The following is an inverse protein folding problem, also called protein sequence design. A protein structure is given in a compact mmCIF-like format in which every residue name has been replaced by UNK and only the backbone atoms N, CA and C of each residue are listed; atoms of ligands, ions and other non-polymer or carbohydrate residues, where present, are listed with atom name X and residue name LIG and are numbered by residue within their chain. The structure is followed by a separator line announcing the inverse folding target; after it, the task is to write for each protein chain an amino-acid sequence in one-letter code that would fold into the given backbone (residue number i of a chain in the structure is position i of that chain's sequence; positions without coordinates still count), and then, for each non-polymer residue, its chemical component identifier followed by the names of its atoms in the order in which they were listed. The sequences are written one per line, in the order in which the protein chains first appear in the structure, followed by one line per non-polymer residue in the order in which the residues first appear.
data_IF_676500026813
#
_entry.id   IF_676500026813
#
_cell.length_a   1.000
_cell.length_b   1.000
_cell.length_c   1.000
_cell.angle_alpha   90.00
_cell.angle_beta   90.00
_cell.angle_gamma   90.00
#
_symmetry.space_group_name_H-M   'P 1'
#
loop_
_entity.id
_entity.type
_entity.pdbx_description
1 polymer ?
#
# COMPACT_ATOMS: atom_id res chain seq x y z
N UNK A 1 6.22 9.35 -54.73
CA UNK A 1 7.43 8.95 -54.32
C UNK A 1 7.75 9.57 -52.90
N UNK A 2 8.03 9.17 -51.27
CA UNK A 2 8.74 9.66 -50.45
C UNK A 2 7.96 9.92 -49.31
N UNK A 3 7.24 10.01 -48.67
CA UNK A 3 7.87 9.22 -47.38
C UNK A 3 7.61 10.42 -46.28
N UNK A 4 6.85 10.07 -45.44
CA UNK A 4 5.94 10.72 -44.45
C UNK A 4 6.73 10.22 -43.06
N UNK A 5 7.66 10.79 -42.07
CA UNK A 5 8.40 10.41 -41.11
C UNK A 5 7.43 10.15 -40.05
N UNK A 6 7.26 9.11 -39.15
CA UNK A 6 6.22 8.94 -38.18
C UNK A 6 7.48 8.26 -37.21
N UNK A 7 7.45 9.38 -36.25
CA UNK A 7 8.71 8.89 -35.05
C UNK A 7 7.59 8.39 -33.94
N UNK A 8 7.88 6.88 -33.89
CA UNK A 8 7.40 6.41 -32.76
C UNK A 8 8.16 6.19 -31.61
N UNK A 9 7.88 7.20 -30.66
CA UNK A 9 8.56 7.75 -29.31
C UNK A 9 7.89 6.27 -28.43
N UNK A 10 9.01 5.11 -28.39
CA UNK A 10 8.79 4.20 -27.46
C UNK A 10 8.95 4.67 -26.53
N UNK A 11 8.01 4.74 -24.84
CA UNK A 11 8.21 4.84 -23.49
C UNK A 11 8.82 3.27 -23.19
N UNK A 12 9.62 2.96 -23.48
CA UNK A 12 10.54 2.02 -22.47
C UNK A 12 10.12 2.06 -20.94
N UNK A 13 9.38 1.39 -19.90
CA UNK A 13 9.37 0.62 -18.86
C UNK A 13 10.34 0.25 -18.34
N UNK A 14 11.27 1.11 -18.03
CA UNK A 14 13.24 0.48 -18.01
C UNK A 14 13.02 0.31 -16.69
N UNK A 15 13.25 -1.20 -16.13
CA UNK A 15 13.90 -1.66 -14.69
C UNK A 15 15.20 -1.40 -15.14
N UNK A 16 16.17 -0.69 -14.11
CA UNK A 16 16.98 0.04 -14.10
C UNK A 16 17.68 -1.01 -12.53
N UNK A 17 18.14 -2.43 -13.14
CA UNK A 17 18.27 -3.22 -12.56
C UNK A 17 20.03 -3.17 -12.39
N UNK A 18 21.01 -3.50 -11.03
CA UNK A 18 21.77 -2.83 -10.71
C UNK A 18 22.88 -4.42 -11.61
N UNK A 19 23.71 -4.14 -12.19
CA UNK A 19 24.55 -5.28 -12.65
C UNK A 19 25.82 -5.36 -11.58
N UNK A 20 25.75 -7.11 -11.51
CA UNK A 20 26.65 -7.46 -10.67
C UNK A 20 27.80 -7.27 -11.67
N UNK A 21 29.11 -7.89 -10.71
CA UNK A 21 30.47 -7.82 -11.36
C UNK A 21 30.60 -9.38 -12.81
N UNK A 22 29.52 -9.88 -12.46
CA UNK A 22 29.30 -10.92 -13.71
C UNK A 22 28.05 -10.68 -14.79
N UNK A 23 27.80 -9.64 -14.49
CA UNK A 23 26.94 -8.55 -15.57
C UNK A 23 25.15 -9.53 -15.01
N UNK A 24 25.11 -10.04 -14.30
CA UNK A 24 23.59 -10.20 -13.67
C UNK A 24 22.84 -9.24 -12.72
N UNK A 25 21.43 -8.68 -13.38
CA UNK A 25 20.55 -7.98 -12.42
C UNK A 25 20.21 -8.53 -11.29
N UNK A 26 20.77 -8.47 -10.20
CA UNK A 26 19.86 -9.10 -9.28
C UNK A 26 18.40 -8.35 -8.82
N UNK A 27 17.36 -8.86 -9.50
CA UNK A 27 16.18 -8.39 -9.44
C UNK A 27 16.02 -8.99 -7.88
N UNK A 28 15.90 -7.93 -6.74
CA UNK A 28 15.16 -8.28 -5.49
C UNK A 28 14.03 -7.76 -5.53
N UNK A 29 12.87 -8.80 -6.03
CA UNK A 29 11.29 -8.49 -6.21
C UNK A 29 11.01 -8.37 -4.51
N UNK A 30 10.88 -6.92 -4.63
CA UNK A 30 10.27 -6.81 -3.58
C UNK A 30 8.58 -7.64 -3.47
N UNK A 31 8.04 -8.00 -2.61
CA UNK A 31 6.20 -8.62 -2.59
C UNK A 31 6.05 -7.22 -2.38
N UNK A 32 6.31 -6.09 -2.46
CA UNK A 32 5.49 -4.97 -2.10
C UNK A 32 5.84 -4.15 -3.38
N UNK A 33 4.57 -3.54 -4.28
CA UNK A 33 4.88 -3.20 -5.56
C UNK A 33 5.01 -1.51 -5.61
N UNK A 34 6.08 -0.88 -4.39
CA UNK A 34 7.15 0.27 -4.74
C UNK A 34 7.87 0.59 -5.54
N UNK A 35 8.47 1.75 -6.03
CA UNK A 35 9.32 2.73 -6.13
C UNK A 35 10.58 1.64 -6.16
N UNK A 36 11.81 1.33 -6.98
CA UNK A 36 13.00 1.09 -6.10
C UNK A 36 13.79 2.66 -5.71
N UNK A 37 14.32 2.21 -4.34
CA UNK A 37 14.56 3.89 -3.32
C UNK A 37 16.26 4.20 -4.70
N UNK A 38 16.47 5.40 -4.42
CA UNK A 38 17.85 5.96 -4.88
C UNK A 38 18.91 4.82 -4.66
N UNK A 39 18.82 4.58 -2.98
CA UNK A 39 19.78 3.79 -2.26
C UNK A 39 19.48 2.24 -2.14
N UNK A 40 20.35 1.51 -2.21
CA UNK A 40 20.05 0.35 -2.39
C UNK A 40 19.25 -0.17 -0.41
N UNK A 41 18.68 -1.22 -0.39
CA UNK A 41 18.52 -1.37 0.73
C UNK A 41 19.14 -1.58 2.00
N UNK A 42 20.40 -2.15 1.63
CA UNK A 42 21.32 -1.91 2.52
C UNK A 42 22.36 -1.01 3.26
N UNK A 43 21.84 0.10 1.92
CA UNK A 43 22.71 1.47 2.54
C UNK A 43 21.28 2.47 3.13
N UNK A 44 20.84 1.86 3.26
CA UNK A 44 19.56 2.51 4.02
C UNK A 44 19.53 2.43 5.37
N UNK A 45 18.89 3.60 6.43
CA UNK A 45 19.26 2.91 8.03
C UNK A 45 18.63 1.71 8.05
N UNK A 46 18.72 1.00 9.67
CA UNK A 46 18.40 -0.04 10.10
C UNK A 46 16.85 0.09 10.32
N UNK A 47 16.69 1.11 10.97
CA UNK A 47 15.75 1.52 11.72
C UNK A 47 14.29 1.85 10.55
N UNK A 48 14.66 1.68 9.36
CA UNK A 48 13.64 1.57 7.50
C UNK A 48 13.85 0.24 7.40
N UNK A 49 15.33 -0.44 7.54
CA UNK A 49 15.11 -1.79 6.78
C UNK A 49 14.42 -2.48 7.77
N UNK A 50 13.85 -2.69 9.21
CA UNK A 50 13.17 -3.05 10.10
C UNK A 50 12.01 -2.44 10.07
N UNK A 51 11.23 -1.56 9.56
CA UNK A 51 10.05 -1.27 9.31
C UNK A 51 9.66 -1.85 7.74
N UNK A 52 10.62 -1.69 7.22
CA UNK A 52 10.53 -2.61 5.44
C UNK A 52 10.35 -3.99 5.75
N UNK A 53 10.85 -4.67 6.38
CA UNK A 53 10.61 -6.16 6.85
C UNK A 53 9.25 -6.26 7.73
N UNK A 54 8.64 -5.56 8.22
CA UNK A 54 7.49 -5.51 9.13
C UNK A 54 5.88 -5.02 8.43
N UNK A 55 6.65 -4.87 7.36
CA UNK A 55 6.05 -4.55 6.38
C UNK A 55 5.34 -5.67 5.47
N UNK A 56 6.68 -6.24 4.78
CA UNK A 56 6.61 -7.23 4.44
C UNK A 56 5.76 -9.02 4.57
N UNK A 57 6.40 -8.58 6.22
CA UNK A 57 5.85 -9.82 7.17
C UNK A 57 4.20 -9.80 6.73
N UNK A 58 3.56 -8.14 6.99
CA UNK A 58 2.07 -7.87 7.36
C UNK A 58 1.80 -8.69 6.37
N UNK A 59 2.23 -7.96 4.71
CA UNK A 59 1.51 -8.44 3.66
C UNK A 59 1.60 -9.34 3.41
N UNK A 60 2.66 -10.52 3.52
CA UNK A 60 2.77 -11.76 3.70
C UNK A 60 1.98 -12.58 4.19
N UNK A 61 1.05 -11.91 5.28
CA UNK A 61 -0.05 -13.05 5.97
C UNK A 61 -1.16 -12.58 4.85
N UNK A 62 -1.60 -13.61 4.32
CA UNK A 62 -2.43 -13.62 2.96
C UNK A 62 -3.77 -14.37 3.39
N UNK A 63 -5.38 -13.61 2.48
CA UNK A 63 -6.33 -14.23 2.91
C UNK A 63 -6.45 -15.92 2.96
N UNK A 64 -6.92 -16.96 3.96
CA UNK A 64 -7.21 -17.39 3.31
C UNK A 64 -8.34 -17.64 1.66
N UNK A 65 -8.06 -19.28 0.72
CA UNK A 65 -8.70 -19.01 -0.38
C UNK A 65 -9.81 -19.09 0.20
N UNK A 66 -11.18 -18.70 -0.45
CA UNK A 66 -12.53 -18.46 -0.39
C UNK A 66 -13.31 -20.17 -0.78
N UNK A 67 -14.28 -20.65 0.21
CA UNK A 67 -14.27 -21.79 0.16
C UNK A 67 -15.10 -21.93 -1.19
N UNK A 68 -15.37 -23.39 -1.40
CA UNK A 68 -15.70 -23.84 -3.00
C UNK A 68 -17.31 -23.19 -3.06
N UNK A 69 -17.82 -23.06 -2.50
CA UNK A 69 -19.27 -22.70 -2.45
C UNK A 69 -19.88 -21.68 -1.71
N UNK A 70 -21.05 -21.00 -2.35
CA UNK A 70 -21.68 -19.73 -2.23
C UNK A 70 -22.56 -19.70 -1.70
N UNK A 71 -23.13 -20.89 -0.95
CA UNK A 71 -24.12 -20.42 0.44
C UNK A 71 -23.92 -19.55 1.55
N UNK A 72 -24.80 -19.29 2.35
CA UNK A 72 -25.12 -18.64 3.47
C UNK A 72 -23.80 -19.51 4.54
N UNK A 73 -24.45 -20.66 4.47
CA UNK A 73 -23.93 -21.20 5.52
C UNK A 73 -22.33 -21.78 5.64
N UNK A 74 -22.01 -21.75 4.49
CA UNK A 74 -20.03 -22.05 3.73
C UNK A 74 -19.70 -20.93 3.98
N UNK A 75 -19.90 -20.01 3.40
CA UNK A 75 -19.44 -18.08 3.34
C UNK A 75 -19.36 -18.06 5.18
N UNK A 76 -20.73 -17.81 5.87
CA UNK A 76 -20.33 -17.73 6.77
C UNK A 76 -19.31 -18.82 7.91
N UNK A 77 -19.52 -19.90 8.03
CA UNK A 77 -18.22 -20.78 8.83
C UNK A 77 -16.71 -20.45 8.29
N UNK A 78 -16.79 -20.15 7.01
CA UNK A 78 -15.22 -19.57 6.31
C UNK A 78 -15.40 -18.34 7.16
N UNK A 79 -16.13 -17.19 6.98
CA UNK A 79 -15.79 -16.20 7.84
C UNK A 79 -15.76 -15.86 9.63
N UNK A 80 -16.21 -16.79 10.19
CA UNK A 80 -16.35 -17.29 11.52
C UNK A 80 -14.96 -17.97 12.04
N UNK A 81 -14.51 -18.72 11.26
CA UNK A 81 -13.47 -19.24 11.28
C UNK A 81 -12.05 -18.78 10.31
N UNK A 82 -11.77 -19.67 9.19
CA UNK A 82 -10.20 -19.52 8.86
C UNK A 82 -10.11 -17.20 8.62
N UNK A 83 -10.89 -17.05 8.12
CA UNK A 83 -11.09 -15.35 7.67
C UNK A 83 -10.70 -14.77 9.20
N UNK A 84 -11.20 -14.98 9.83
CA UNK A 84 -11.38 -14.26 11.56
C UNK A 84 -9.94 -13.95 11.88
N UNK A 85 -9.41 -15.85 11.47
CA UNK A 85 -8.08 -16.34 12.14
C UNK A 85 -7.42 -15.52 11.21
N UNK A 86 -7.74 -15.26 9.75
CA UNK A 86 -6.37 -14.61 9.28
C UNK A 86 -6.25 -12.96 9.77
N UNK A 87 -7.54 -12.41 9.62
CA UNK A 87 -7.56 -10.94 10.39
C UNK A 87 -7.09 -10.27 11.52
N UNK A 88 -7.06 -11.77 12.35
CA UNK A 88 -6.55 -11.66 14.18
C UNK A 88 -5.01 -11.66 13.57
N UNK A 89 -4.25 -12.40 12.76
CA UNK A 89 -2.98 -12.37 12.70
C UNK A 89 -2.19 -11.33 11.72
N UNK A 90 -3.24 -10.83 11.02
CA UNK A 90 -2.86 -9.60 10.25
C UNK A 90 -2.80 -8.00 10.94
N UNK A 91 -3.55 -8.52 11.56
CA UNK A 91 -3.68 -7.04 12.27
C UNK A 91 -2.46 -7.08 14.22
N UNK A 92 -2.38 -8.39 14.36
CA UNK A 92 -0.88 -8.52 15.28
C UNK A 92 0.17 -7.97 14.56
N UNK A 93 0.29 -8.57 13.07
CA UNK A 93 1.65 -8.16 12.12
C UNK A 93 1.66 -6.24 11.82
N UNK A 94 0.23 -5.95 11.36
CA UNK A 94 0.37 -4.34 11.02
C UNK A 94 0.38 -3.78 12.32
N UNK A 95 0.14 -3.86 13.69
CA UNK A 95 0.62 -3.55 14.61
C UNK A 95 2.32 -3.38 14.56
N UNK A 96 2.75 -4.32 14.92
CA UNK A 96 4.46 -4.17 15.05
C UNK A 96 4.87 -3.70 13.71
N UNK A 97 4.22 -3.42 12.15
CA UNK A 97 4.66 -2.50 12.02
C UNK A 97 5.00 -0.72 12.04
N UNK A 98 3.55 -0.82 12.46
CA UNK A 98 3.20 0.45 13.09
C UNK A 98 4.30 1.18 14.27
N UNK A 99 4.27 0.17 15.05
CA UNK A 99 5.15 0.21 15.97
C UNK A 99 6.87 0.75 15.34
N UNK A 100 7.74 0.30 14.49
CA UNK A 100 8.39 0.42 13.98
C UNK A 100 8.89 2.15 13.45
N UNK A 101 7.49 2.53 13.11
CA UNK A 101 7.38 3.68 12.69
C UNK A 101 7.64 4.73 13.27
N UNK A 102 7.84 4.68 14.69
CA UNK A 102 8.41 5.66 15.76
C UNK A 102 10.15 6.25 15.71
N UNK A 103 10.73 5.16 15.31
CA UNK A 103 12.03 5.28 14.71
C UNK A 103 12.32 6.05 14.03
N UNK A 104 11.97 6.27 12.98
CA UNK A 104 11.67 6.92 11.63
C UNK A 104 11.31 8.52 11.78
N UNK A 105 11.24 8.96 12.93
CA UNK A 105 10.61 10.38 13.14
C UNK A 105 11.78 11.35 13.51
N UNK A 106 13.25 10.81 13.51
CA UNK A 106 14.51 12.17 13.40
C UNK A 106 14.98 11.60 11.88
N UNK A 107 15.12 10.42 11.11
CA UNK A 107 15.43 9.89 10.14
C UNK A 107 15.39 11.27 9.01
N UNK A 108 16.53 11.20 7.72
CA UNK A 108 16.26 12.21 6.90
C UNK A 108 14.90 11.57 6.05
N UNK A 109 14.40 13.03 5.38
CA UNK A 109 12.85 13.34 4.57
C UNK A 109 12.38 12.13 3.33
N UNK A 110 13.58 11.73 2.89
CA UNK A 110 13.69 10.67 2.10
C UNK A 110 13.39 9.08 2.95
N UNK A 111 13.57 8.96 3.94
CA UNK A 111 13.28 7.82 4.63
C UNK A 111 12.55 7.58 5.59
N UNK A 112 11.64 8.88 5.51
CA UNK A 112 10.71 9.03 6.22
C UNK A 112 9.45 8.67 5.17
N UNK A 113 9.77 9.12 4.11
CA UNK A 113 8.94 9.51 2.39
C UNK A 113 8.70 8.11 2.46
N UNK A 114 10.02 6.96 2.40
CA UNK A 114 9.55 5.45 1.90
C UNK A 114 8.69 5.07 3.30
N UNK A 115 9.36 5.64 4.54
CA UNK A 115 8.95 4.80 5.56
C UNK A 115 7.00 4.66 5.38
N UNK A 116 6.66 6.09 5.20
CA UNK A 116 4.94 6.65 5.00
C UNK A 116 4.61 5.80 3.88
N UNK A 117 5.56 5.78 2.72
CA UNK A 117 4.68 5.15 1.65
C UNK A 117 4.46 3.62 1.55
N UNK A 118 5.63 2.94 2.48
CA UNK A 118 5.41 1.40 3.03
C UNK A 118 4.02 1.39 4.12
N UNK A 119 4.00 1.85 4.91
CA UNK A 119 3.06 2.16 5.92
C UNK A 119 1.38 2.18 5.18
N UNK A 120 1.28 3.41 3.85
CA UNK A 120 0.35 3.92 3.22
C UNK A 120 -0.03 2.15 2.32
N UNK A 121 0.87 1.71 1.45
CA UNK A 121 0.72 0.39 0.99
C UNK A 121 -0.04 -0.73 2.15
N UNK A 122 0.50 -0.84 3.61
CA UNK A 122 0.62 -2.07 4.38
C UNK A 122 -0.73 -1.97 4.49
N UNK A 123 -1.94 -0.71 5.47
CA UNK A 123 -3.29 -0.59 4.71
C UNK A 123 -4.34 -0.61 4.16
N UNK A 124 -3.53 -0.42 2.64
CA UNK A 124 -3.91 -0.49 1.58
C UNK A 124 -4.43 -1.89 1.03
N UNK A 125 -3.25 -2.71 1.07
CA UNK A 125 -3.69 -3.82 0.81
C UNK A 125 -4.29 -4.97 2.01
N UNK A 126 -4.41 -4.53 3.04
CA UNK A 126 -5.20 -4.86 3.96
C UNK A 126 -6.72 -4.71 3.44
N UNK A 127 -6.95 -3.30 3.09
CA UNK A 127 -8.17 -2.98 2.68
C UNK A 127 -8.84 -3.52 2.13
N UNK A 128 -8.16 -3.66 0.59
CA UNK A 128 -8.18 -4.43 -0.42
C UNK A 128 -8.27 -5.80 -0.57
N UNK A 129 -7.85 -6.65 0.65
CA UNK A 129 -8.10 -8.10 1.25
C UNK A 129 -8.90 -8.37 1.36
N UNK A 130 -9.99 -7.38 2.52
CA UNK A 130 -10.68 -7.95 3.07
C UNK A 130 -12.18 -7.17 2.16
N UNK A 131 -11.91 -5.88 0.97
CA UNK A 131 -13.24 -6.00 0.17
C UNK A 131 -13.18 -7.13 -0.79
N UNK A 132 -12.23 -7.87 -1.32
CA UNK A 132 -12.11 -9.61 -1.80
C UNK A 132 -12.81 -10.57 -1.34
N UNK A 133 -13.15 -10.36 -0.10
CA UNK A 133 -14.05 -11.32 0.77
C UNK A 133 -14.85 -11.80 -0.16
N UNK A 134 -15.72 -13.59 -0.27
CA UNK A 134 -16.62 -13.75 -1.00
C UNK A 134 -18.00 -13.28 -0.70
N UNK A 135 -18.87 -12.87 -1.34
CA UNK A 135 -20.27 -12.41 -1.13
C UNK A 135 -20.87 -13.64 -1.17
N UNK A 136 -22.08 -14.18 -0.57
CA UNK A 136 -23.43 -15.41 -0.55
C UNK A 136 -23.98 -14.93 -1.62
N UNK A 137 -23.95 -15.61 -2.38
CA UNK A 137 -24.52 -16.31 -3.75
C UNK A 137 -26.54 -15.01 -3.76
N UNK A 138 -27.39 -15.94 -2.35
CA UNK A 138 -28.07 -14.56 -2.35
C UNK A 138 -28.74 -13.25 -2.12
N UNK A 139 -27.29 -12.66 -1.49
CA UNK A 139 -26.93 -11.58 -1.52
C UNK A 139 -26.58 -10.86 -3.22
N UNK A 140 -25.95 -11.06 -3.48
CA UNK A 140 -25.01 -10.97 -4.69
C UNK A 140 -26.07 -11.24 -5.68
N UNK A 141 -27.29 -11.89 -5.67
CA UNK A 141 -28.21 -11.95 -7.01
C UNK A 141 -29.09 -10.95 -6.44
N UNK A 142 -29.42 -10.34 -4.95
CA UNK A 142 -30.31 -9.19 -5.09
C UNK A 142 -29.85 -7.86 -4.95
N UNK A 143 -29.86 -6.98 -5.65
CA UNK A 143 -29.29 -6.04 -5.33
C UNK A 143 -29.34 -4.84 -4.53
N UNK A 144 -30.76 -4.83 -3.79
CA UNK A 144 -30.57 -4.19 -2.64
C UNK A 144 -30.13 -4.53 -1.39
N UNK A 145 -29.82 -5.79 -1.24
CA UNK A 145 -28.62 -6.74 -0.82
C UNK A 145 -27.71 -6.26 -0.76
N UNK A 146 -26.97 -6.67 -1.84
CA UNK A 146 -25.94 -6.19 -2.76
C UNK A 146 -25.22 -4.93 -2.01
N UNK A 147 -26.05 -3.96 -2.40
CA UNK A 147 -25.64 -2.45 -2.18
C UNK A 147 -26.12 -2.37 -0.65
N UNK A 148 -26.59 -2.97 0.36
CA UNK A 148 -26.86 -2.93 1.66
C UNK A 148 -25.08 -2.75 2.36
N UNK A 149 -24.75 -4.76 2.00
CA UNK A 149 -23.62 -5.57 2.32
C UNK A 149 -22.51 -4.89 1.77
N UNK A 150 -22.23 -4.04 0.35
CA UNK A 150 -21.26 -3.06 0.25
C UNK A 150 -21.08 -2.24 0.74
N UNK A 151 -21.83 -1.56 1.19
CA UNK A 151 -22.02 -0.45 2.33
C UNK A 151 -21.47 -0.68 3.30
N UNK A 152 -22.23 -1.32 4.11
CA UNK A 152 -21.60 -1.88 5.33
C UNK A 152 -20.16 -2.26 5.74
N UNK A 153 -19.72 -3.31 4.24
CA UNK A 153 -18.44 -3.03 4.14
C UNK A 153 -17.17 -2.08 3.59
N UNK A 154 -18.12 -1.86 3.02
CA UNK A 154 -17.05 -0.15 2.86
C UNK A 154 -17.04 0.94 3.97
N UNK A 155 -18.24 0.81 4.82
CA UNK A 155 -18.16 1.53 5.84
C UNK A 155 -16.99 1.00 7.05
N UNK A 156 -16.98 -0.41 7.16
CA UNK A 156 -15.82 -0.47 8.08
C UNK A 156 -14.72 -0.50 7.98
N UNK A 157 -14.27 -0.66 6.04
CA UNK A 157 -13.17 -0.35 5.70
C UNK A 157 -12.52 1.04 5.53
N UNK A 158 -13.44 2.20 5.50
CA UNK A 158 -13.26 3.47 5.70
C UNK A 158 -11.71 3.63 6.64
N UNK A 159 -12.06 3.09 8.03
CA UNK A 159 -10.94 3.87 8.49
C UNK A 159 -9.35 3.51 8.17
N UNK A 160 -9.60 2.36 7.41
CA UNK A 160 -8.23 1.66 7.24
C UNK A 160 -7.30 2.35 5.36
N UNK A 161 -8.64 2.99 4.57
CA UNK A 161 -8.45 3.39 3.11
C UNK A 161 -8.32 5.02 4.17
N UNK A 162 -8.44 5.70 4.96
CA UNK A 162 -8.04 7.00 5.39
C UNK A 162 -6.82 7.07 6.31
N UNK A 163 -6.17 5.95 6.67
CA UNK A 163 -4.74 6.21 7.25
C UNK A 163 -3.99 5.30 6.31
N UNK A 164 -4.55 5.04 4.87
CA UNK A 164 -3.59 4.64 3.87
C UNK A 164 -3.00 6.05 2.99
N UNK A 165 -4.70 6.59 3.10
CA UNK A 165 -4.43 7.87 2.09
C UNK A 165 -3.80 8.61 2.78
N UNK A 166 -3.79 9.25 4.02
CA UNK A 166 -3.31 9.89 4.77
C UNK A 166 -1.77 9.70 4.76
N UNK A 167 -1.61 8.40 5.15
CA UNK A 167 -0.06 8.04 4.66
C UNK A 167 0.83 8.30 3.34
N UNK A 168 -0.67 8.28 2.27
CA UNK A 168 0.51 8.35 0.29
C UNK A 168 0.70 9.95 0.70
N UNK A 169 -0.45 10.94 0.83
CA UNK A 169 -0.42 12.54 1.33
C UNK A 169 0.91 12.72 1.87
N UNK A 170 1.16 12.42 3.31
CA UNK A 170 2.77 12.58 3.51
C UNK A 170 3.40 11.88 2.77
N UNK A 171 4.03 10.64 2.88
CA UNK A 171 4.78 10.60 1.72
C UNK A 171 4.94 11.83 1.06
N UNK A 172 3.92 11.98 0.44
CA UNK A 172 3.90 13.59 -1.23
C UNK A 172 4.48 14.40 -0.23
N UNK A 173 4.04 14.77 0.88
CA UNK A 173 4.50 15.99 1.08
C UNK A 173 6.25 16.38 1.37
N UNK A 174 6.50 15.54 2.13
CA UNK A 174 7.89 15.05 2.71
C UNK A 174 8.91 14.93 1.17
N UNK A 175 8.30 14.40 -0.30
CA UNK A 175 9.32 14.28 -1.00
C UNK A 175 8.83 15.50 -1.71
N UNK A 176 7.63 16.52 -1.69
CA UNK A 176 7.73 17.99 -2.38
C UNK A 176 8.76 18.45 -1.74
N UNK A 177 8.77 18.59 -0.45
CA UNK A 177 10.09 19.07 0.48
C UNK A 177 11.14 18.36 0.41
N UNK A 178 11.87 17.21 -0.15
CA UNK A 178 12.85 16.99 -0.36
C UNK A 178 13.55 17.80 -1.04
N UNK A 179 12.62 18.39 -2.33
CA UNK A 179 12.75 18.87 -3.51
C UNK A 179 14.39 18.32 -4.11
N UNK A 180 14.17 16.81 -4.09
CA UNK A 180 15.50 16.16 -5.28
C UNK A 180 14.25 15.03 -6.14
N UNK A 181 15.00 15.48 -7.40
CA UNK A 181 14.60 14.91 -8.60
C UNK A 181 15.10 13.61 -8.63
N UNK A 182 16.11 13.40 -8.02
CA UNK A 182 16.04 11.47 -8.15
C UNK A 182 15.42 10.60 -6.99
N UNK A 183 14.15 11.23 -6.37
CA UNK A 183 13.33 10.77 -5.60
C UNK A 183 11.86 10.97 -6.40
N UNK A 184 11.56 11.64 -7.08
CA UNK A 184 10.68 12.38 -8.64
C UNK A 184 9.53 10.89 -8.55
N UNK A 185 9.70 10.01 -8.59
CA UNK A 185 9.10 8.61 -8.93
C UNK A 185 8.40 8.16 -7.59
N UNK A 186 9.07 8.51 -6.67
CA UNK A 186 8.26 7.88 -5.52
C UNK A 186 7.09 9.35 -5.07
N UNK A 187 7.71 10.56 -5.08
CA UNK A 187 6.33 11.90 -5.38
C UNK A 187 5.91 11.46 -6.10
N UNK A 188 5.65 10.51 -7.33
CA UNK A 188 4.78 10.70 -8.37
C UNK A 188 4.03 8.82 -7.66
N UNK A 189 4.39 8.41 -7.76
CA UNK A 189 4.09 6.87 -6.79
C UNK A 189 2.99 7.43 -5.72
N UNK A 190 3.24 7.87 -4.42
CA UNK A 190 2.65 8.54 -3.76
C UNK A 190 1.31 9.49 -3.89
N UNK A 191 1.59 10.00 -4.68
CA UNK A 191 0.54 11.31 -5.36
C UNK A 191 -0.50 9.88 -5.90
N UNK A 192 -0.03 9.41 -6.82
CA UNK A 192 -0.88 8.26 -7.49
C UNK A 192 -2.17 7.37 -6.62
N UNK A 193 -1.10 6.47 -5.94
CA UNK A 193 -1.71 5.43 -5.18
C UNK A 193 -2.43 6.09 -4.33
N UNK A 194 -2.01 7.56 -3.53
CA UNK A 194 -3.22 8.09 -2.49
C UNK A 194 -4.69 8.75 -3.20
N UNK A 195 -4.46 9.07 -4.52
CA UNK A 195 -5.20 9.35 -5.19
C UNK A 195 -6.40 8.16 -5.68
N UNK A 196 -5.77 6.82 -6.01
CA UNK A 196 -6.56 5.57 -6.30
C UNK A 196 -7.34 5.35 -5.08
N UNK A 197 -7.05 5.34 -3.64
CA UNK A 197 -7.18 5.13 -2.99
C UNK A 197 -8.53 5.90 -2.16
N UNK A 198 -8.44 7.35 -2.22
CA UNK A 198 -9.45 8.48 -2.40
C UNK A 198 -10.38 8.54 -3.18
N UNK A 199 -9.79 7.62 -4.54
CA UNK A 199 -11.54 7.38 -5.73
C UNK A 199 -12.08 6.57 -5.01
N UNK A 200 -11.46 5.09 -5.23
CA UNK A 200 -11.80 3.82 -4.94
C UNK A 200 -12.83 3.52 -3.31
N UNK A 201 -12.31 4.39 -2.08
CA UNK A 201 -13.34 4.67 -1.06
C UNK A 201 -14.06 6.24 -1.04
N UNK A 202 -14.15 6.59 -1.98
CA UNK A 202 -14.89 7.87 -2.09
C UNK A 202 -14.87 9.15 -0.89
N UNK A 203 -13.53 9.26 -0.91
CA UNK A 203 -13.06 10.03 0.61
C UNK A 203 -12.76 11.30 0.55
N UNK A 204 -12.73 12.48 1.20
CA UNK A 204 -12.71 13.78 1.14
C UNK A 204 -10.91 13.67 1.23
N UNK A 205 -10.11 14.46 0.02
CA UNK A 205 -8.93 14.36 0.09
C UNK A 205 -8.20 14.81 1.56
N UNK A 206 -6.87 14.10 1.76
CA UNK A 206 -6.21 14.25 3.10
C UNK A 206 -6.10 16.00 3.02
N UNK A 207 -5.80 16.74 3.70
CA UNK A 207 -4.96 18.19 4.29
C UNK A 207 -3.50 17.91 3.60
N UNK A 208 -2.97 18.71 2.86
CA UNK A 208 -1.22 18.86 3.01
C UNK A 208 -0.61 18.33 4.43
N UNK A 209 -0.29 17.05 4.34
CA UNK A 209 0.34 17.07 6.04
C UNK A 209 1.42 17.81 6.09
N UNK A 210 1.45 18.26 7.51
CA UNK A 210 2.74 19.23 7.94
C UNK A 210 4.00 18.17 7.37
N UNK A 211 5.38 18.50 6.72
CA UNK A 211 6.15 17.58 6.92
C UNK A 211 7.39 17.80 7.54
N UNK A 212 6.91 18.50 8.70
CA UNK A 212 7.49 18.35 9.94
C UNK A 212 7.69 17.98 10.83
N UNK A 213 6.39 17.52 10.89
CA UNK A 213 5.88 16.32 11.94
C UNK A 213 6.46 14.70 11.84
N UNK A 214 6.34 14.56 13.14
CA UNK A 214 7.11 12.95 13.06
C UNK A 214 6.22 12.10 12.00
N UNK A 215 7.11 10.70 12.13
CA UNK A 215 5.90 10.03 11.17
C UNK A 215 4.80 9.62 11.75
N UNK A 216 5.27 8.90 12.76
CA UNK A 216 4.01 8.51 13.91
C UNK A 216 2.92 9.84 13.55
N UNK A 217 2.68 10.63 13.76
CA UNK A 217 1.51 11.76 13.69
C UNK A 217 1.01 12.23 12.14
N UNK A 218 2.07 11.68 11.04
CA UNK A 218 1.79 11.40 9.61
C UNK A 218 0.84 10.28 9.51
N UNK A 219 1.04 9.59 9.83
CA UNK A 219 0.78 7.94 9.64
C UNK A 219 -0.63 7.73 10.81
N UNK A 220 -0.76 8.57 11.81
CA UNK A 220 -1.67 7.80 12.82
C UNK A 220 -3.23 8.69 12.92
N UNK A 221 -4.35 9.20 13.37
CA UNK A 221 -4.76 9.96 13.67
C UNK A 221 -4.48 10.51 14.77
N UNK A 222 -4.27 12.37 14.59
CA UNK A 222 -4.73 13.42 16.20
C UNK A 222 -5.39 12.55 16.99
#
# INVERSE_FOLDING_TARGET
MGRWLLIVVAFGVGCAGRQTPDGQQEVVVSPIPIPQPVYPRAELSNDLQELWNRVEEAVAVRPPQPPDGDTAEVIESWAEGAFRDWLLQRAAATDRALAATHALRTHPLFERGIGTALFGYMYEDLASSIRGAPVPEHIAEDKELLEIYTGALTEHLTPFAELSARAYYACLALFIKLDDVQWGEWAYYCDQRGSEVVDTFNLEPPEPANPNAPLTQLVTPP
#
